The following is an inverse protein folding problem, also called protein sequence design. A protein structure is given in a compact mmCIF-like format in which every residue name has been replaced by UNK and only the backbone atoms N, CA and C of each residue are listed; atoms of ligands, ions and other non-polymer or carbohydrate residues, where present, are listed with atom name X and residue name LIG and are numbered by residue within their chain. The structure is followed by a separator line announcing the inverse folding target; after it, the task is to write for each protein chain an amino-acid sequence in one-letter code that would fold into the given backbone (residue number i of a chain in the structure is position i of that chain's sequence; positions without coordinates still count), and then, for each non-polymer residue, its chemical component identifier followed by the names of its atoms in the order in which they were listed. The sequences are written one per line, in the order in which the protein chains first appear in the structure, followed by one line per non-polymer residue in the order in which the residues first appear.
data_IF_133117006139
#
_entry.id   IF_133117006139
#
_cell.length_a   1.000
_cell.length_b   1.000
_cell.length_c   1.000
_cell.angle_alpha   90.00
_cell.angle_beta   90.00
_cell.angle_gamma   90.00
#
_symmetry.space_group_name_H-M   'P 1'
#
loop_
_entity.id
_entity.type
_entity.pdbx_description
1 polymer ?
#
# COMPACT_ATOMS: atom_id res chain seq x y z
N UNK A 1 -33.83 -18.24 51.06
CA UNK A 1 -34.17 -16.81 50.23
C UNK A 1 -33.02 -16.89 49.51
N UNK A 2 -33.71 -17.77 48.08
CA UNK A 2 -32.87 -17.55 46.42
C UNK A 2 -32.83 -16.05 46.33
N UNK A 3 -31.30 -15.75 45.88
CA UNK A 3 -31.13 -14.66 45.43
C UNK A 3 -31.64 -14.44 43.61
N UNK A 4 -32.49 -14.12 42.94
CA UNK A 4 -32.58 -14.15 41.36
C UNK A 4 -31.50 -13.72 40.72
N UNK A 5 -31.08 -14.38 39.99
CA UNK A 5 -30.27 -14.53 39.09
C UNK A 5 -29.85 -13.08 38.32
N UNK A 6 -28.30 -13.27 38.35
CA UNK A 6 -27.74 -12.00 37.59
C UNK A 6 -28.56 -12.64 36.06
N UNK A 7 -29.46 -11.60 35.53
CA UNK A 7 -29.68 -12.42 34.09
C UNK A 7 -28.39 -11.09 33.14
N UNK A 8 -27.35 -12.12 32.73
CA UNK A 8 -26.80 -11.81 31.77
C UNK A 8 -27.21 -10.54 30.73
N UNK A 9 -27.52 -10.08 30.78
CA UNK A 9 -27.60 -8.75 29.31
C UNK A 9 -26.56 -9.24 28.53
N UNK A 10 -26.94 -10.45 27.81
CA UNK A 10 -26.09 -10.32 26.68
C UNK A 10 -25.92 -8.65 26.07
N UNK A 11 -24.48 -8.00 25.90
CA UNK A 11 -24.57 -6.83 25.24
C UNK A 11 -24.93 -7.05 23.64
N UNK A 12 -25.72 -6.42 23.28
CA UNK A 12 -26.42 -6.63 22.06
C UNK A 12 -25.49 -5.08 21.10
N UNK A 13 -24.37 -5.42 20.85
CA UNK A 13 -23.67 -4.06 20.82
C UNK A 13 -23.51 -3.92 18.99
N UNK A 14 -24.18 -2.60 18.36
CA UNK A 14 -24.14 -2.09 16.95
C UNK A 14 -23.10 -2.20 16.80
N UNK A 15 -21.91 -2.81 15.71
CA UNK A 15 -20.96 -1.80 15.36
C UNK A 15 -21.17 -1.33 14.01
N UNK A 16 -19.99 -0.38 14.30
CA UNK A 16 -20.16 0.60 13.09
C UNK A 16 -19.07 0.64 12.48
N UNK A 17 -18.77 0.29 11.14
CA UNK A 17 -17.40 0.82 10.10
C UNK A 17 -17.69 1.75 8.91
N UNK A 18 -16.53 2.03 8.45
CA UNK A 18 -15.94 2.51 7.29
C UNK A 18 -15.35 2.37 5.78
N UNK A 19 -15.79 2.48 4.85
CA UNK A 19 -14.62 2.06 3.45
C UNK A 19 -14.57 3.23 2.52
N UNK A 20 -13.64 3.76 2.50
CA UNK A 20 -13.92 5.23 1.54
C UNK A 20 -13.73 4.49 0.38
N UNK A 21 -14.80 4.76 -0.74
CA UNK A 21 -14.84 4.19 -2.18
C UNK A 21 -14.28 4.98 -2.86
N UNK A 22 -14.56 6.29 -2.88
CA UNK A 22 -13.83 7.32 -3.79
C UNK A 22 -13.07 8.64 -3.14
N UNK A 23 -12.43 9.27 -3.83
CA UNK A 23 -11.73 10.77 -3.56
C UNK A 23 -12.33 11.93 -4.58
N UNK A 24 -12.81 12.54 -3.48
CA UNK A 24 -12.71 13.76 -4.60
C UNK A 24 -12.25 15.17 -3.55
N UNK A 25 -11.93 16.04 -4.78
CA UNK A 25 -11.11 17.35 -3.61
C UNK A 25 -12.40 17.93 -2.60
N UNK A 26 -13.10 17.83 -2.23
CA UNK A 26 -14.10 18.37 -1.11
C UNK A 26 -15.09 17.31 0.10
N UNK A 27 -14.95 16.14 -1.09
CA UNK A 27 -15.71 15.14 -0.53
C UNK A 27 -15.54 13.78 -0.49
N UNK A 28 -15.69 13.02 0.18
CA UNK A 28 -15.15 11.31 -0.27
C UNK A 28 -16.42 10.59 -0.35
N UNK A 29 -16.60 9.62 -1.26
CA UNK A 29 -17.91 8.57 -0.99
C UNK A 29 -16.93 7.84 0.03
N UNK A 30 -18.24 7.43 0.96
CA UNK A 30 -18.01 6.58 1.66
C UNK A 30 -19.08 5.06 1.86
N UNK A 31 -18.58 4.28 1.71
CA UNK A 31 -19.48 2.84 2.36
C UNK A 31 -19.38 3.14 4.38
N UNK A 32 -20.57 3.27 4.80
CA UNK A 32 -20.23 2.97 6.48
C UNK A 32 -21.66 1.75 6.26
N UNK A 33 -20.79 0.69 6.84
CA UNK A 33 -21.25 -0.73 7.78
C UNK A 33 -21.92 -0.94 9.07
N UNK A 34 -23.06 -0.80 9.14
CA UNK A 34 -23.55 -1.08 10.34
C UNK A 34 -23.61 -2.72 10.77
N UNK A 35 -23.62 -2.81 11.79
CA UNK A 35 -23.69 -4.40 12.25
C UNK A 35 -24.25 -4.78 13.38
N UNK A 36 -25.08 -5.86 13.58
CA UNK A 36 -25.54 -6.28 14.82
C UNK A 36 -25.71 -7.78 14.81
N UNK A 37 -25.08 -8.07 14.78
CA UNK A 37 -25.16 -10.27 14.75
C UNK A 37 -26.18 -11.05 15.12
N UNK A 38 -26.06 -10.63 16.80
CA UNK A 38 -27.11 -10.87 18.12
C UNK A 38 -28.42 -10.87 17.96
N UNK A 39 -28.82 -9.50 17.10
CA UNK A 39 -30.25 -9.35 17.09
C UNK A 39 -31.46 -9.93 16.49
N UNK A 40 -32.61 -10.09 16.51
CA UNK A 40 -33.37 -10.93 15.54
C UNK A 40 -33.51 -10.22 14.17
N UNK A 41 -33.82 -10.69 12.76
CA UNK A 41 -34.36 -10.18 11.67
C UNK A 41 -35.78 -10.42 11.75
N UNK A 42 -36.28 -9.08 11.13
CA UNK A 42 -35.91 -8.63 10.29
C UNK A 42 -34.91 -7.31 11.27
N UNK A 43 -33.89 -6.52 11.08
CA UNK A 43 -33.44 -5.44 11.39
C UNK A 43 -33.46 -4.46 10.76
N UNK A 44 -34.14 -3.15 11.22
CA UNK A 44 -33.99 -1.95 10.88
C UNK A 44 -33.29 -0.88 11.31
N UNK A 45 -31.82 -1.04 11.03
CA UNK A 45 -30.84 -0.25 10.59
C UNK A 45 -30.96 1.37 10.60
N UNK A 46 -30.98 1.99 11.41
CA UNK A 46 -30.87 3.73 11.50
C UNK A 46 -29.27 4.18 11.48
N UNK A 47 -28.78 5.05 10.06
CA UNK A 47 -27.86 5.84 10.10
C UNK A 47 -27.87 7.36 10.67
N UNK A 48 -27.43 7.57 11.57
CA UNK A 48 -27.68 9.02 12.09
C UNK A 48 -26.67 9.83 11.70
N UNK A 49 -26.64 10.50 11.68
CA UNK A 49 -25.43 12.13 11.99
C UNK A 49 -25.53 12.78 13.03
N UNK A 50 -24.49 13.73 13.99
CA UNK A 50 -24.52 14.38 14.61
C UNK A 50 -25.54 15.32 14.94
N UNK A 51 -26.46 15.22 16.58
CA UNK A 51 -27.45 15.83 16.71
C UNK A 51 -28.47 14.74 16.51
N UNK A 52 -28.34 13.91 16.26
CA UNK A 52 -29.71 12.92 15.70
C UNK A 52 -30.33 12.66 14.50
N UNK A 53 -29.80 14.00 13.67
CA UNK A 53 -29.90 13.96 12.18
C UNK A 53 -30.33 12.98 11.65
N UNK A 54 -31.55 11.66 11.26
CA UNK A 54 -31.60 10.58 10.30
C UNK A 54 -30.57 11.21 9.13
N UNK A 55 -29.70 10.74 8.58
CA UNK A 55 -29.61 10.40 7.14
C UNK A 55 -29.48 9.30 6.31
N UNK A 56 -29.72 7.84 6.72
CA UNK A 56 -30.27 6.89 5.60
C UNK A 56 -31.13 5.46 6.86
N UNK A 57 -31.83 4.92 6.06
CA UNK A 57 -32.62 3.87 6.58
C UNK A 57 -32.48 2.52 6.03
N UNK A 58 -32.52 1.22 6.93
CA UNK A 58 -32.05 0.09 5.53
C UNK A 58 -33.04 -0.81 6.77
N UNK A 59 -33.50 -1.97 6.23
CA UNK A 59 -34.53 -3.52 6.62
C UNK A 59 -33.68 -4.30 5.85
N UNK A 60 -32.78 -4.95 6.86
CA UNK A 60 -32.46 -6.18 6.69
C UNK A 60 -32.99 -7.67 7.41
N UNK A 61 -33.41 -8.35 6.24
CA UNK A 61 -33.96 -9.52 6.66
C UNK A 61 -33.21 -11.11 6.79
N UNK A 62 -31.79 -10.64 7.06
CA UNK A 62 -30.68 -11.61 6.94
C UNK A 62 -29.64 -11.53 7.62
N UNK A 63 -28.65 -12.02 8.28
CA UNK A 63 -27.53 -11.46 9.40
C UNK A 63 -25.93 -10.67 8.44
N UNK A 64 -26.69 -10.57 7.44
CA UNK A 64 -26.06 -9.48 6.53
C UNK A 64 -25.72 -8.25 7.43
N UNK A 65 -24.53 -7.31 7.44
CA UNK A 65 -24.34 -6.05 7.36
C UNK A 65 -25.25 -5.07 7.06
N UNK A 66 -25.98 -3.60 7.44
CA UNK A 66 -26.33 -2.95 6.18
C UNK A 66 -25.23 -2.17 5.86
N UNK A 67 -25.42 -1.95 4.52
CA UNK A 67 -24.45 -0.94 4.00
C UNK A 67 -25.06 0.13 3.23
N UNK A 68 -24.52 1.41 3.64
CA UNK A 68 -24.88 2.89 3.18
C UNK A 68 -23.85 3.58 2.84
N UNK A 69 -23.81 3.61 1.06
CA UNK A 69 -23.32 4.69 0.41
C UNK A 69 -23.82 6.00 0.54
N UNK A 70 -22.31 6.73 1.12
CA UNK A 70 -22.79 8.66 1.87
C UNK A 70 -21.50 9.33 1.12
N UNK A 71 -22.49 10.53 1.04
CA UNK A 71 -21.13 11.48 0.22
C UNK A 71 -21.00 12.04 1.18
N UNK A 72 -19.69 12.15 1.91
CA UNK A 72 -19.31 12.81 3.02
C UNK A 72 -18.52 14.61 2.71
N UNK A 73 -19.22 15.86 2.61
CA UNK A 73 -18.27 16.83 2.27
C UNK A 73 -17.50 17.46 3.70
N UNK A 74 -16.71 17.75 3.21
CA UNK A 74 -15.98 18.35 4.30
C UNK A 74 -16.55 19.97 4.62
N UNK A 75 -16.87 19.98 5.93
CA UNK A 75 -17.49 20.69 6.98
C UNK A 75 -16.53 21.97 7.62
N UNK A 76 -16.77 23.18 7.88
CA UNK A 76 -15.44 24.02 9.12
C UNK A 76 -15.99 23.32 10.37
N UNK A 77 -17.23 22.81 10.64
CA UNK A 77 -17.03 22.16 12.07
C UNK A 77 -17.15 20.75 12.15
N UNK A 78 -16.08 20.26 12.86
CA UNK A 78 -15.46 18.50 12.80
C UNK A 78 -16.53 18.06 13.15
N UNK A 79 -17.22 18.53 14.30
CA UNK A 79 -18.68 17.67 15.06
C UNK A 79 -19.55 18.08 14.60
N UNK A 80 -19.87 18.12 13.17
CA UNK A 80 -20.85 18.19 11.97
C UNK A 80 -20.73 16.66 11.61
N UNK A 81 -19.47 15.57 11.39
CA UNK A 81 -19.23 14.91 10.62
C UNK A 81 -19.20 13.84 11.52
N UNK A 82 -19.95 13.72 12.47
CA UNK A 82 -19.89 12.29 13.18
C UNK A 82 -20.82 11.58 12.87
N UNK A 83 -20.88 10.47 12.54
CA UNK A 83 -22.12 8.83 12.43
C UNK A 83 -22.25 8.34 13.58
N UNK A 84 -23.12 7.88 13.96
CA UNK A 84 -23.75 6.49 14.71
C UNK A 84 -24.67 5.52 14.22
N UNK A 85 -24.71 4.38 14.55
CA UNK A 85 -25.59 3.54 13.72
C UNK A 85 -26.96 2.88 15.00
N UNK A 86 -28.00 3.21 15.05
CA UNK A 86 -29.20 2.39 15.97
C UNK A 86 -29.90 1.24 15.03
N UNK A 87 -30.43 0.29 15.73
CA UNK A 87 -30.97 -0.73 15.29
C UNK A 87 -32.25 -1.08 16.03
N UNK A 88 -33.26 -1.29 15.09
CA UNK A 88 -34.82 -1.55 15.68
C UNK A 88 -35.15 -3.21 15.38
N UNK A 89 -35.48 -3.95 16.25
CA UNK A 89 -36.26 -5.42 15.55
C UNK A 89 -37.02 -5.61 16.76
N UNK A 90 -38.09 -6.37 16.59
CA UNK A 90 -39.46 -6.53 17.26
C UNK A 90 -39.94 -5.71 18.12
N UNK A 91 -39.84 -4.38 17.42
CA UNK A 91 -40.69 -3.07 18.05
C UNK A 91 -39.52 -2.41 19.38
N UNK A 92 -38.37 -2.95 19.49
CA UNK A 92 -37.46 -2.38 20.70
C UNK A 92 -36.47 -1.95 20.14
N UNK A 93 -35.99 -0.88 20.31
CA UNK A 93 -34.54 -0.38 19.29
C UNK A 93 -33.17 -0.32 20.49
N UNK A 94 -32.43 -0.42 19.65
CA UNK A 94 -31.15 -0.94 20.41
C UNK A 94 -30.19 -0.03 19.85
N UNK A 95 -28.88 -0.02 20.14
CA UNK A 95 -27.50 1.39 19.88
C UNK A 95 -28.37 2.96 21.25
N UNK A 96 -27.34 3.43 20.94
CA UNK A 96 -26.24 3.75 19.56
C UNK A 96 -25.18 3.04 19.61
N UNK A 97 -24.82 3.09 18.59
CA UNK A 97 -23.05 2.27 18.24
C UNK A 97 -22.37 3.20 18.80
N UNK A 98 -20.89 2.85 18.25
CA UNK A 98 -19.88 4.00 19.04
C UNK A 98 -20.06 5.03 17.90
N UNK A 99 -19.44 6.29 18.14
CA UNK A 99 -19.06 7.32 17.18
C UNK A 99 -18.33 7.36 15.81
N UNK A 100 -18.64 7.27 14.99
CA UNK A 100 -17.57 7.46 13.73
C UNK A 100 -17.60 8.79 13.44
N UNK A 101 -16.23 9.43 14.03
CA UNK A 101 -15.62 10.80 13.74
C UNK A 101 -15.06 11.01 12.19
N UNK A 102 -15.86 11.50 11.17
CA UNK A 102 -15.00 11.21 9.67
C UNK A 102 -13.93 12.33 9.45
N UNK A 103 -14.27 13.68 10.33
CA UNK A 103 -13.03 14.66 10.48
C UNK A 103 -11.91 13.70 10.96
N UNK A 104 -11.70 12.99 11.60
CA UNK A 104 -10.21 12.59 12.33
C UNK A 104 -10.04 11.37 11.20
N UNK A 105 -10.92 10.74 10.87
CA UNK A 105 -10.49 9.64 10.33
C UNK A 105 -10.30 9.82 8.28
N UNK A 106 -10.66 10.57 7.63
CA UNK A 106 -10.67 11.05 6.27
C UNK A 106 -10.26 12.34 6.32
N UNK A 107 -9.38 13.43 7.20
CA UNK A 107 -9.34 14.45 6.88
C UNK A 107 -8.16 14.96 7.54
N UNK A 108 -7.97 14.50 8.54
CA UNK A 108 -6.52 14.65 9.89
C UNK A 108 -5.71 13.33 9.87
N UNK A 109 -5.87 12.44 9.45
CA UNK A 109 -5.11 11.25 9.65
C UNK A 109 -3.63 11.44 8.76
N UNK A 110 -2.58 11.61 9.73
CA UNK A 110 -1.13 11.82 9.39
C UNK A 110 -0.46 10.45 8.75
N UNK A 111 0.42 10.71 7.28
CA UNK A 111 1.25 10.12 7.18
C UNK A 111 1.98 9.03 7.72
N UNK A 112 1.41 7.91 7.75
CA UNK A 112 2.48 6.52 8.51
C UNK A 112 2.55 5.30 7.59
N UNK A 113 3.55 4.31 8.10
CA UNK A 113 3.93 3.25 7.82
C UNK A 113 4.03 3.57 5.83
N UNK A 114 5.03 4.79 5.91
CA UNK A 114 5.61 4.92 4.10
C UNK A 114 6.52 3.60 4.33
N UNK A 115 6.92 2.70 3.31
CA UNK A 115 7.73 2.29 2.22
C UNK A 115 8.52 2.73 1.30
N UNK A 116 9.78 2.53 0.97
CA UNK A 116 9.95 3.25 -0.51
C UNK A 116 10.64 1.91 -0.91
N UNK A 117 10.83 1.27 -2.17
CA UNK A 117 11.68 0.18 -2.73
C UNK A 117 12.24 0.42 -3.73
N UNK A 118 13.41 0.44 -4.42
CA UNK A 118 14.67 0.77 -5.22
C UNK A 118 14.71 -0.29 -5.58
N UNK A 119 15.19 -0.02 -7.08
CA UNK A 119 15.28 -1.47 -8.30
C UNK A 119 16.34 -0.62 -8.59
N UNK A 120 17.55 -1.33 -9.57
CA UNK A 120 18.75 -1.10 -10.15
C UNK A 120 17.77 -1.81 -11.12
N UNK A 121 17.85 -0.95 -12.35
CA UNK A 121 17.64 -1.67 -13.55
C UNK A 121 18.66 -1.45 -15.12
N UNK A 122 19.19 -2.55 -15.88
CA UNK A 122 20.11 -2.32 -16.44
C UNK A 122 19.41 -2.42 -18.03
N UNK A 123 18.97 -1.52 -18.71
CA UNK A 123 18.26 -1.11 -20.33
C UNK A 123 19.01 -0.59 -21.15
N UNK A 124 18.28 -0.70 -22.75
CA UNK A 124 19.30 -0.51 -23.80
C UNK A 124 19.87 0.38 -23.99
N UNK A 125 19.21 1.49 -23.17
CA UNK A 125 19.62 3.13 -22.94
C UNK A 125 20.25 3.40 -21.34
N UNK A 126 20.86 2.49 -20.66
CA UNK A 126 21.81 2.34 -19.96
C UNK A 126 21.26 2.10 -18.32
N UNK A 127 21.88 2.35 -17.56
CA UNK A 127 21.41 1.77 -16.33
C UNK A 127 20.10 2.97 -16.03
N UNK A 128 19.36 2.64 -14.97
CA UNK A 128 17.94 3.02 -14.42
C UNK A 128 17.66 2.75 -12.80
N UNK A 129 17.20 3.53 -12.63
CA UNK A 129 16.56 3.21 -11.23
C UNK A 129 15.23 3.60 -10.99
N UNK A 130 14.53 2.69 -11.11
CA UNK A 130 13.23 2.55 -10.37
C UNK A 130 12.73 2.59 -8.71
N UNK A 131 12.10 3.71 -8.28
CA UNK A 131 11.75 3.81 -6.99
C UNK A 131 10.02 3.50 -6.93
N UNK A 132 9.65 2.48 -6.25
CA UNK A 132 8.43 2.59 -5.52
C UNK A 132 7.96 3.33 -4.55
N UNK A 133 7.09 4.49 -3.53
CA UNK A 133 6.61 4.75 -2.04
C UNK A 133 5.10 4.23 -2.16
N UNK A 134 4.86 4.03 -1.40
CA UNK A 134 3.60 4.02 -0.74
C UNK A 134 3.68 4.41 0.95
N UNK A 135 2.62 4.99 1.28
CA UNK A 135 2.30 5.11 2.47
C UNK A 135 0.69 4.48 2.52
N UNK A 136 0.94 3.52 3.78
CA UNK A 136 -0.73 2.54 3.78
C UNK A 136 -1.35 3.50 4.78
N UNK A 137 -1.36 4.59 5.22
CA UNK A 137 -2.09 5.47 6.00
C UNK A 137 -1.26 6.80 5.73
N UNK A 138 -2.84 7.48 6.27
CA UNK A 138 -2.82 9.04 6.32
C UNK A 138 -3.66 9.51 4.95
N UNK A 139 -4.23 10.85 5.32
CA UNK A 139 -5.76 11.07 5.09
C UNK A 139 -4.93 11.92 3.17
N UNK A 140 -5.82 11.78 2.31
CA UNK A 140 -5.39 12.02 1.00
C UNK A 140 -6.14 13.67 0.73
N UNK A 141 -5.05 14.61 0.15
CA UNK A 141 -3.98 13.79 -0.76
C UNK A 141 -2.54 13.67 -0.29
N UNK A 142 -1.63 13.08 -0.81
CA UNK A 142 -0.39 12.32 0.02
C UNK A 142 0.78 12.78 -1.25
N UNK A 143 1.25 13.92 -0.93
CA UNK A 143 2.65 14.01 -1.93
C UNK A 143 3.33 13.30 -1.55
N UNK A 144 4.16 12.87 -2.68
CA UNK A 144 5.70 11.94 -2.70
C UNK A 144 6.67 12.41 -3.41
N UNK A 145 7.56 12.83 -2.47
CA UNK A 145 8.84 13.45 -2.82
C UNK A 145 10.41 12.32 -3.35
N UNK A 146 11.10 12.32 -4.05
CA UNK A 146 12.24 12.08 -3.96
C UNK A 146 13.20 12.71 -3.26
N UNK A 147 13.58 12.47 -2.14
CA UNK A 147 14.61 13.72 -1.84
C UNK A 147 16.27 12.97 -1.74
N UNK A 148 17.05 13.78 -2.29
CA UNK A 148 18.81 13.46 -2.15
C UNK A 148 19.47 14.03 -1.06
N UNK A 149 20.36 13.81 -0.93
CA UNK A 149 21.29 13.92 0.66
C UNK A 149 21.52 15.04 1.04
N UNK A 150 21.66 16.01 -0.37
CA UNK A 150 21.45 17.67 -0.58
C UNK A 150 20.36 18.21 0.22
N UNK A 151 19.33 17.60 0.01
CA UNK A 151 17.69 17.83 0.34
C UNK A 151 17.38 18.21 -0.98
N UNK A 152 17.95 18.23 -2.29
CA UNK A 152 16.89 18.51 -2.74
C UNK A 152 16.04 17.66 -3.37
N UNK A 153 14.70 17.88 -4.52
CA UNK A 153 14.02 17.40 -5.05
C UNK A 153 14.06 16.66 -5.90
N UNK A 154 14.94 15.82 -6.61
CA UNK A 154 14.17 14.78 -7.79
C UNK A 154 13.83 14.59 -8.49
N UNK A 155 12.22 14.02 -7.90
CA UNK A 155 10.77 14.09 -8.32
C UNK A 155 10.06 14.19 -7.93
N UNK A 156 9.05 14.45 -7.74
CA UNK A 156 7.07 14.35 -7.07
C UNK A 156 6.51 13.89 -8.19
N UNK A 157 5.50 13.48 -6.92
CA UNK A 157 4.09 12.78 -7.76
C UNK A 157 3.01 12.87 -6.88
N UNK A 158 2.17 12.73 -6.78
CA UNK A 158 0.95 13.28 -6.30
C UNK A 158 -0.55 12.22 -6.70
N UNK A 159 -0.27 10.59 -6.78
CA UNK A 159 -1.19 9.89 -7.32
C UNK A 159 -1.99 9.80 -6.64
N UNK A 160 -3.36 8.86 -7.08
CA UNK A 160 -4.58 8.94 -6.17
C UNK A 160 -4.34 7.99 -5.17
N UNK A 161 -5.15 7.89 -4.19
CA UNK A 161 -5.51 7.63 -3.11
C UNK A 161 -5.06 5.90 -2.79
N UNK A 162 -4.17 5.37 -2.19
CA UNK A 162 -4.05 4.16 -2.14
C UNK A 162 -3.45 3.90 -3.18
N UNK A 163 -2.75 4.64 -4.29
CA UNK A 163 -1.72 4.06 -5.52
C UNK A 163 -0.56 4.59 -5.09
N UNK A 164 0.65 3.95 -5.21
CA UNK A 164 1.98 4.35 -5.11
C UNK A 164 2.61 5.37 -6.21
N UNK A 165 3.34 5.80 -5.38
CA UNK A 165 4.28 6.77 -6.46
C UNK A 165 5.29 6.10 -7.16
N UNK A 166 5.66 6.15 -8.42
CA UNK A 166 6.46 5.44 -9.38
C UNK A 166 7.06 6.22 -10.25
N UNK A 167 8.63 6.75 -9.64
CA UNK A 167 9.30 6.98 -10.42
C UNK A 167 10.97 6.36 -11.16
N UNK A 168 10.88 6.69 -12.23
CA UNK A 168 12.27 6.03 -13.12
C UNK A 168 13.31 6.77 -13.41
N UNK A 169 14.28 7.06 -13.31
CA UNK A 169 15.51 7.85 -13.38
C UNK A 169 16.81 7.77 -13.78
N UNK A 170 17.21 8.48 -14.95
CA UNK A 170 18.43 7.72 -15.29
C UNK A 170 19.44 7.70 -13.73
N UNK A 171 20.60 6.64 -13.85
CA UNK A 171 21.08 6.50 -12.89
C UNK A 171 22.26 7.20 -12.59
N UNK A 172 23.07 7.83 -14.17
CA UNK A 172 23.71 8.76 -14.34
C UNK A 172 23.77 9.82 -13.60
N UNK A 173 22.52 10.44 -12.87
CA UNK A 173 21.74 11.51 -12.56
C UNK A 173 21.67 11.26 -11.37
N UNK A 174 21.84 10.01 -10.45
CA UNK A 174 21.70 9.47 -9.20
C UNK A 174 22.63 9.00 -8.14
N UNK A 175 23.37 9.50 -7.50
CA UNK A 175 23.89 9.36 -6.91
C UNK A 175 24.79 9.44 -5.62
N UNK A 176 24.70 8.74 -4.16
CA UNK A 176 24.71 9.09 -2.87
C UNK A 176 23.17 8.49 -2.15
N UNK A 177 23.08 9.03 -1.27
CA UNK A 177 22.06 8.37 -0.53
C UNK A 177 20.70 9.26 -0.55
N UNK A 178 19.69 8.62 -0.85
CA UNK A 178 18.12 8.93 -1.25
C UNK A 178 17.20 8.70 -0.16
N UNK A 179 16.08 9.63 -0.50
CA UNK A 179 14.80 8.75 0.79
C UNK A 179 13.67 9.06 0.12
N UNK A 180 12.26 8.63 0.39
CA UNK A 180 11.31 8.98 -0.35
C UNK A 180 10.53 9.75 1.17
N UNK A 181 10.01 10.78 0.33
CA UNK A 181 8.96 11.78 1.64
C UNK A 181 7.75 11.47 0.89
N UNK A 182 6.83 11.49 1.67
CA UNK A 182 5.67 11.35 2.17
C UNK A 182 5.08 12.31 2.63
N UNK A 183 4.16 13.40 2.11
CA UNK A 183 3.46 14.31 2.66
C UNK A 183 2.19 14.83 2.94
N UNK A 184 1.38 15.04 4.07
CA UNK A 184 0.19 15.50 3.64
C UNK A 184 -0.16 16.63 4.37
N UNK A 185 -1.57 17.57 4.55
CA UNK A 185 -1.75 18.65 5.35
C UNK A 185 -1.71 18.37 6.76
N UNK A 186 -1.36 17.47 7.55
CA UNK A 186 -1.58 17.36 8.71
C UNK A 186 0.43 16.77 9.04
N UNK A 187 0.77 15.89 8.07
CA UNK A 187 1.95 15.24 8.76
C UNK A 187 2.81 14.61 7.72
N UNK A 188 4.37 14.52 7.83
CA UNK A 188 5.55 14.06 6.59
C UNK A 188 6.13 12.93 7.50
N UNK A 189 6.79 12.13 6.68
CA UNK A 189 6.99 10.92 6.82
C UNK A 189 7.80 10.67 5.89
N UNK A 190 9.28 10.35 6.27
CA UNK A 190 10.60 9.98 5.76
C UNK A 190 11.09 7.93 5.43
N UNK A 191 11.04 7.83 4.43
CA UNK A 191 11.56 6.33 4.49
C UNK A 191 13.32 6.47 4.92
N UNK A 192 13.71 5.53 5.25
CA UNK A 192 15.00 5.31 5.51
C UNK A 192 16.26 5.75 4.33
N UNK A 193 17.00 6.27 4.40
CA UNK A 193 18.11 6.46 3.51
C UNK A 193 18.49 4.74 2.43
N UNK A 194 18.59 4.86 1.17
CA UNK A 194 18.92 4.03 0.53
C UNK A 194 20.26 4.91 -0.68
N UNK A 195 21.40 3.94 -0.54
CA UNK A 195 23.24 4.02 -1.03
C UNK A 195 22.33 3.72 -2.61
N UNK A 196 22.42 4.99 -3.49
CA UNK A 196 22.57 4.52 -4.63
C UNK A 196 23.85 4.48 -5.17
N UNK A 197 24.50 3.51 -6.48
CA UNK A 197 25.92 3.46 -6.32
C UNK A 197 25.89 4.08 -7.80
N UNK A 198 27.11 4.93 -7.88
CA UNK A 198 27.89 5.29 -9.04
C UNK A 198 27.43 4.66 -10.44
N UNK A 199 26.60 5.11 -11.42
CA UNK A 199 26.36 4.74 -12.72
C UNK A 199 27.31 3.34 -13.11
N UNK A 200 28.93 4.26 -12.76
CA UNK A 200 30.11 3.60 -13.84
C UNK A 200 30.56 2.24 -12.72
N UNK A 201 29.95 2.01 -11.53
CA UNK A 201 30.06 0.47 -10.67
C UNK A 201 29.23 -0.84 -11.56
N UNK A 202 28.16 -0.42 -12.31
CA UNK A 202 27.17 -0.87 -12.41
C UNK A 202 27.69 -1.33 -13.85
N UNK A 203 28.16 -0.94 -14.47
CA UNK A 203 28.85 -1.17 -16.06
C UNK A 203 29.78 -2.22 -15.89
N UNK A 204 31.07 -1.60 -14.58
CA UNK A 204 31.78 -2.12 -14.36
C UNK A 204 31.59 -4.06 -14.73
N UNK A 205 30.09 -4.06 -13.33
CA UNK A 205 29.95 -5.44 -12.76
C UNK A 205 29.01 -6.24 -13.71
N UNK A 206 28.42 -5.48 -14.34
CA UNK A 206 28.09 -6.31 -15.71
C UNK A 206 28.75 -6.73 -16.90
N UNK A 207 29.94 -5.77 -17.21
CA UNK A 207 31.33 -6.08 -17.99
C UNK A 207 31.78 -7.10 -17.23
N UNK A 208 31.78 -7.08 -16.32
CA UNK A 208 33.20 -8.03 -15.70
C UNK A 208 31.99 -9.62 -15.90
N UNK A 209 31.44 -9.87 -15.49
CA UNK A 209 30.29 -11.31 -15.97
C UNK A 209 30.22 -11.54 -17.65
N UNK A 210 30.18 -10.62 -18.21
CA UNK A 210 30.37 -10.84 -19.51
C UNK A 210 32.11 -11.27 -20.26
N UNK A 211 32.47 -11.23 -19.21
CA UNK A 211 34.36 -11.31 -19.37
C UNK A 211 34.22 -12.79 -19.43
N UNK A 212 33.76 -13.07 -18.32
CA UNK A 212 33.49 -14.67 -17.37
C UNK A 212 32.74 -15.25 -18.59
N UNK A 213 32.15 -14.78 -19.08
CA UNK A 213 31.54 -15.80 -20.22
C UNK A 213 31.76 -16.32 -21.22
N UNK A 214 33.00 -15.62 -21.96
CA UNK A 214 33.71 -15.62 -22.47
C UNK A 214 34.80 -16.71 -22.52
N UNK A 215 35.66 -16.94 -21.57
CA UNK A 215 36.70 -17.59 -21.13
C UNK A 215 36.91 -18.94 -21.14
N UNK A 216 35.53 -19.33 -20.88
CA UNK A 216 35.05 -21.13 -20.62
C UNK A 216 35.16 -22.02 -22.07
N UNK A 217 34.78 -21.34 -22.74
CA UNK A 217 34.99 -22.05 -24.50
C UNK A 217 35.90 -21.82 -25.10
N UNK A 218 37.54 -21.87 -24.72
CA UNK A 218 39.25 -21.45 -25.32
C UNK A 218 39.85 -22.14 -24.73
N UNK A 219 39.92 -23.56 -24.02
CA UNK A 219 40.48 -23.88 -23.67
C UNK A 219 41.16 -25.80 -23.27
N UNK A 220 40.54 -26.61 -23.98
CA UNK A 220 41.14 -28.09 -24.82
C UNK A 220 41.23 -28.16 -25.69
N UNK A 221 42.01 -28.18 -26.59
CA UNK A 221 42.39 -29.38 -27.76
C UNK A 221 44.39 -29.17 -28.18
N UNK A 222 44.81 -29.57 -26.84
CA UNK A 222 46.00 -30.42 -27.09
C UNK A 222 46.20 -31.12 -27.63
N UNK A 223 46.91 -30.90 -28.44
CA UNK A 223 47.28 -32.29 -29.85
C UNK A 223 48.33 -33.25 -29.91
N UNK A 224 47.68 -34.75 -30.28
CA UNK A 224 48.27 -35.99 -29.68
C UNK A 224 48.32 -35.99 -31.96
N UNK A 225 50.17 -36.17 -32.07
CA UNK A 225 50.27 -36.74 -33.14
C UNK A 225 51.65 -36.88 -33.30
N UNK A 226 51.86 -38.51 -32.75
CA UNK A 226 53.57 -38.76 -33.24
C UNK A 226 53.65 -40.08 -33.54
N UNK A 227 54.13 -40.07 -35.16
CA UNK A 227 55.00 -41.24 -35.74
C UNK A 227 54.84 -42.38 -35.47
N UNK A 228 54.46 -43.11 -37.02
CA UNK A 228 54.76 -44.36 -37.32
C UNK A 228 56.39 -45.16 -37.44
N UNK A 229 56.25 -46.30 -37.65
CA UNK A 229 57.32 -46.78 -38.26
C UNK A 229 56.34 -48.49 -38.66
N UNK A 230 56.35 -48.94 -40.05
CA UNK A 230 55.99 -49.69 -40.25
C UNK A 230 57.24 -50.08 -41.32
N UNK A 231 58.49 -50.79 -40.95
CA UNK A 231 59.35 -51.29 -41.64
C UNK A 231 59.42 -52.43 -42.72
N UNK A 232 59.58 -52.01 -44.25
CA UNK A 232 60.44 -53.09 -45.27
C UNK A 232 61.22 -53.54 -44.82
N UNK A 233 61.20 -54.88 -45.13
CA UNK A 233 62.40 -55.83 -44.75
C UNK A 233 61.90 -57.31 -45.66
N UNK A 234 62.12 -57.62 -47.13
CA UNK A 234 62.22 -58.70 -47.68
C UNK A 234 63.15 -59.58 -47.14
N UNK A 235 63.00 -61.17 -47.26
CA UNK A 235 63.62 -62.13 -47.30
C UNK A 235 64.85 -62.22 -48.11
N UNK A 236 66.02 -63.25 -48.05
CA UNK A 236 66.60 -64.22 -48.39
C UNK A 236 66.84 -65.43 -47.83
N UNK A 237 67.05 -65.78 -48.99
CA UNK A 237 67.25 -67.78 -48.79
C UNK A 237 67.87 -67.49 -50.38
#
# INVERSE_FOLDING_TARGET
MRLPGLLCVAMLDITIAYKVLEVYPQSRLVRITCEAPKLPQPITYSLLASRGILVAKKVVHNSSPALFNINITLKSSPDLLTYFCQAASNSITYGPSTRLQMYWELWTKPVSQLQANFTLQDGDLGPTVELSCLASSGSPPITYRLIGNDGRVYAQQKPLHGQPASFSLPLTRMSGWFRCQAENRVGVQNSPRTLLPPAQLLLTLTGELSLMRTVVTAGSLISIASIGSGMLGWTRL
#
